data_IF_762894442449
#
_entry.id   IF_762894442449
#
_cell.length_a   1.000
_cell.length_b   1.000
_cell.length_c   1.000
_cell.angle_alpha   90.00
_cell.angle_beta   90.00
_cell.angle_gamma   90.00
#
_symmetry.space_group_name_H-M   'P 1'
#
loop_
_entity.id
_entity.type
_entity.pdbx_description
1 polymer ?
#
# COMPACT_ATOMS: atom_id res chain seq x y z
N UNK A 1 -4.94 -8.94 41.01
CA UNK A 1 -6.07 -8.67 39.86
C UNK A 1 -5.61 -9.30 38.79
N UNK A 2 -6.90 -10.21 37.98
CA UNK A 2 -6.51 -11.48 37.49
C UNK A 2 -6.10 -10.93 35.70
N UNK A 3 -5.15 -12.20 35.54
CA UNK A 3 -4.56 -11.69 33.94
C UNK A 3 -5.91 -11.71 32.30
N UNK A 4 -5.67 -11.37 32.20
CA UNK A 4 -6.16 -10.87 30.07
C UNK A 4 -5.25 -10.97 29.43
N UNK A 5 -4.28 -11.89 28.99
CA UNK A 5 -3.83 -12.25 27.83
C UNK A 5 -4.45 -12.70 26.50
N UNK A 6 -4.59 -12.16 25.82
CA UNK A 6 -5.37 -12.64 24.35
C UNK A 6 -5.35 -11.00 23.44
N UNK A 7 -4.31 -11.09 22.64
CA UNK A 7 -4.87 -11.79 21.26
C UNK A 7 -3.25 -11.54 19.97
N UNK A 8 -2.52 -12.91 20.50
CA UNK A 8 -1.37 -12.95 18.89
C UNK A 8 -1.66 -13.20 18.37
N UNK A 9 -2.23 -13.13 17.31
CA UNK A 9 -2.63 -13.24 15.79
C UNK A 9 -1.27 -13.04 14.72
N UNK A 10 -0.33 -13.94 14.96
CA UNK A 10 0.35 -14.50 13.78
C UNK A 10 0.30 -14.19 12.61
N UNK A 11 1.15 -13.63 11.66
CA UNK A 11 1.45 -14.22 10.12
C UNK A 11 3.19 -14.08 10.07
N UNK A 12 4.07 -15.12 10.22
CA UNK A 12 5.06 -14.81 9.80
C UNK A 12 5.54 -14.63 8.12
N UNK A 13 6.09 -13.98 7.33
CA UNK A 13 7.09 -13.79 6.05
C UNK A 13 7.93 -13.66 6.02
N UNK A 14 8.81 -14.50 6.33
CA UNK A 14 10.04 -14.09 6.00
C UNK A 14 10.37 -14.36 4.55
N UNK A 15 11.41 -13.94 3.83
CA UNK A 15 12.26 -14.17 2.64
C UNK A 15 11.05 -13.38 1.74
N UNK A 16 11.47 -12.78 0.70
CA UNK A 16 11.88 -12.94 -0.81
C UNK A 16 13.03 -11.98 -1.06
N UNK A 17 14.26 -12.78 -1.33
CA UNK A 17 15.54 -12.27 -1.85
C UNK A 17 15.51 -11.53 -3.30
N UNK A 18 15.27 -9.92 -3.00
CA UNK A 18 15.36 -9.12 -4.64
C UNK A 18 15.98 -7.88 -4.19
N UNK A 19 17.39 -7.55 -4.71
CA UNK A 19 18.38 -6.02 -3.95
C UNK A 19 17.42 -5.02 -3.73
N UNK A 20 18.04 -5.11 -1.96
CA UNK A 20 17.66 -4.38 -1.02
C UNK A 20 16.98 -2.48 -1.33
N UNK A 21 15.63 -2.81 -1.08
CA UNK A 21 15.12 -1.35 -0.97
C UNK A 21 15.03 -1.52 0.12
N UNK A 22 15.84 -0.01 0.63
CA UNK A 22 16.51 0.75 1.67
C UNK A 22 15.01 -0.14 2.86
N UNK A 23 15.63 -0.51 4.00
CA UNK A 23 14.71 -1.18 5.54
C UNK A 23 13.54 -0.04 5.43
N UNK A 24 14.07 1.35 5.39
CA UNK A 24 13.72 2.67 5.35
C UNK A 24 11.70 2.17 4.78
N UNK A 25 11.90 1.87 3.45
CA UNK A 25 10.76 1.79 2.63
C UNK A 25 10.16 -0.07 2.24
N UNK A 26 10.66 -0.62 2.86
CA UNK A 26 10.27 -1.97 3.00
C UNK A 26 8.75 -2.09 3.28
N UNK A 27 8.50 -1.13 4.75
CA UNK A 27 7.16 -1.65 4.91
C UNK A 27 6.33 -0.83 4.43
N UNK A 28 6.44 -0.15 3.05
CA UNK A 28 5.40 0.50 2.13
C UNK A 28 5.01 -0.64 1.10
N UNK A 29 6.30 -1.45 0.78
CA UNK A 29 6.18 -2.88 -0.28
C UNK A 29 5.39 -3.98 0.76
N UNK A 30 6.07 -4.20 1.66
CA UNK A 30 5.03 -5.28 2.22
C UNK A 30 3.42 -4.77 2.70
N UNK A 31 3.12 -4.01 2.79
CA UNK A 31 1.88 -2.93 3.32
C UNK A 31 1.37 -3.19 2.12
N UNK A 32 1.64 -2.50 1.01
CA UNK A 32 0.74 -2.56 -0.19
C UNK A 32 0.49 -4.21 -1.20
N UNK A 33 1.32 -4.86 -1.27
CA UNK A 33 2.07 -6.43 -1.64
C UNK A 33 0.80 -7.09 -0.60
N UNK A 34 0.27 -7.13 0.65
CA UNK A 34 -0.29 -7.83 1.20
C UNK A 34 -1.64 -7.16 1.61
N UNK A 35 -2.00 -6.29 0.99
CA UNK A 35 -3.31 -5.55 0.73
C UNK A 35 -3.96 -6.38 -1.10
N UNK A 36 -3.24 -5.98 -1.60
CA UNK A 36 -3.43 -6.57 -2.96
C UNK A 36 -4.12 -8.44 -2.73
N UNK A 37 -3.15 -8.62 -2.10
CA UNK A 37 -3.54 -10.10 -1.87
C UNK A 37 -4.61 -10.73 -1.38
N UNK A 38 -4.52 -10.08 -0.13
CA UNK A 38 -6.25 -9.50 0.77
C UNK A 38 -7.46 -9.42 -0.11
N UNK A 39 -6.67 -8.15 -1.01
CA UNK A 39 -7.95 -7.70 -1.88
C UNK A 39 -8.30 -8.94 -3.34
N UNK A 40 -7.13 -9.41 -3.50
CA UNK A 40 -7.44 -10.76 -4.67
C UNK A 40 -8.06 -11.79 -3.91
N UNK A 41 -8.14 -12.24 -2.84
CA UNK A 41 -8.45 -13.20 -1.76
C UNK A 41 -9.66 -13.23 -1.79
N UNK A 42 -10.37 -11.53 -0.99
CA UNK A 42 -11.29 -11.54 -1.34
C UNK A 42 -12.39 -10.91 -2.05
N UNK A 43 -11.90 -10.62 -3.26
CA UNK A 43 -12.37 -10.33 -4.40
C UNK A 43 -13.44 -11.56 -5.48
N UNK A 44 -14.12 -11.53 -4.98
CA UNK A 44 -15.46 -12.92 -6.05
C UNK A 44 -15.70 -12.03 -7.11
N UNK A 45 -15.20 -10.67 -8.02
CA UNK A 45 -15.95 -10.15 -9.24
C UNK A 45 -14.20 -10.38 -9.85
N UNK A 46 -14.51 -10.62 -11.21
CA UNK A 46 -13.06 -11.05 -12.01
C UNK A 46 -12.59 -9.88 -12.56
N UNK A 47 -13.38 -8.86 -12.68
CA UNK A 47 -13.37 -7.33 -13.01
C UNK A 47 -12.39 -6.39 -11.80
N UNK A 48 -12.76 -7.08 -10.74
CA UNK A 48 -11.75 -6.41 -9.40
C UNK A 48 -10.33 -6.92 -9.09
N UNK A 49 -10.30 -8.54 -9.20
CA UNK A 49 -9.30 -8.92 -9.75
C UNK A 49 -8.14 -8.52 -10.92
N UNK A 50 -8.86 -8.32 -11.75
CA UNK A 50 -8.14 -7.59 -13.29
C UNK A 50 -7.23 -6.47 -12.65
N UNK A 51 -8.44 -5.33 -11.74
CA UNK A 51 -7.68 -3.91 -11.28
C UNK A 51 -6.56 -4.28 -10.63
N UNK A 52 -6.56 -5.24 -9.60
CA UNK A 52 -5.62 -5.46 -8.44
C UNK A 52 -4.73 -5.93 -8.81
N UNK A 53 -4.63 -7.24 -10.11
CA UNK A 53 -2.98 -7.42 -10.95
C UNK A 53 -2.78 -6.36 -11.61
N UNK A 54 -3.31 -5.56 -12.06
CA UNK A 54 -2.94 -4.30 -12.88
C UNK A 54 -2.21 -3.73 -11.85
N UNK A 55 -2.86 -2.91 -10.78
CA UNK A 55 -2.63 -2.05 -9.90
C UNK A 55 -0.65 -2.76 -8.74
N UNK A 56 -1.02 -4.08 -8.48
CA UNK A 56 0.43 -5.07 -8.33
C UNK A 56 1.26 -4.41 -9.43
N UNK A 57 1.24 -5.06 -10.57
CA UNK A 57 2.01 -4.51 -11.43
C UNK A 57 2.82 -3.40 -11.73
N UNK A 58 1.44 -2.45 -11.91
CA UNK A 58 2.25 -0.76 -11.81
C UNK A 58 2.58 -0.51 -10.26
N UNK A 59 2.83 -1.11 -9.22
CA UNK A 59 3.18 -0.99 -7.90
C UNK A 59 4.69 -1.25 -8.08
N UNK A 60 5.31 -2.05 -8.97
CA UNK A 60 6.99 -2.19 -9.52
C UNK A 60 7.34 -1.02 -9.91
N UNK A 61 6.86 -0.07 -10.62
CA UNK A 61 7.39 1.37 -10.71
C UNK A 61 7.48 2.01 -9.56
N UNK A 62 6.81 1.93 -8.79
CA UNK A 62 7.09 3.11 -7.50
C UNK A 62 7.97 2.11 -6.83
N UNK A 63 8.04 1.10 -6.65
CA UNK A 63 9.38 0.30 -5.80
C UNK A 63 10.45 0.86 -6.65
N UNK A 64 10.61 0.86 -7.68
CA UNK A 64 11.65 1.37 -8.96
C UNK A 64 12.25 2.55 -8.18
N UNK A 65 11.54 3.87 -8.45
CA UNK A 65 11.24 5.11 -7.58
C UNK A 65 11.63 5.29 -6.52
N UNK A 66 11.11 4.46 -5.16
CA UNK A 66 11.63 4.45 -4.17
C UNK A 66 13.52 3.85 -3.80
N UNK A 67 13.58 2.62 -4.76
CA UNK A 67 14.91 1.88 -4.81
C UNK A 67 16.08 3.43 -5.06
N UNK A 68 15.81 4.30 -6.41
CA UNK A 68 15.94 5.19 -7.16
C UNK A 68 16.06 6.33 -6.07
N UNK A 69 15.52 6.46 -5.25
CA UNK A 69 15.54 7.77 -4.19
C UNK A 69 14.77 8.71 -4.63
N UNK A 70 14.23 8.93 -6.00
CA UNK A 70 14.08 10.14 -7.05
C UNK A 70 12.32 10.56 -6.35
N UNK A 71 12.06 10.02 -5.45
CA UNK A 71 10.78 10.09 -5.02
C UNK A 71 11.42 11.38 -3.87
N UNK A 72 10.48 12.64 -4.27
CA UNK A 72 10.25 13.89 -2.64
C UNK A 72 9.89 12.98 -1.66
N UNK A 73 10.65 13.89 -0.56
CA UNK A 73 10.20 12.91 1.05
C UNK A 73 8.52 13.38 1.14
N UNK A 74 7.71 14.09 0.76
CA UNK A 74 6.46 14.60 0.77
C UNK A 74 5.56 13.28 0.19
N UNK A 75 6.16 12.99 -0.95
CA UNK A 75 5.47 11.43 -1.18
C UNK A 75 5.78 10.42 -0.66
N UNK A 76 6.83 10.33 -0.05
CA UNK A 76 7.52 9.28 0.75
C UNK A 76 6.54 9.25 1.87
N UNK A 77 6.49 10.35 2.66
CA UNK A 77 6.22 10.14 4.10
C UNK A 77 4.73 10.43 4.16
N UNK A 78 4.13 10.81 2.85
CA UNK A 78 2.74 10.44 2.69
C UNK A 78 2.14 8.73 2.38
N UNK A 79 3.22 8.39 1.11
CA UNK A 79 2.90 6.62 1.43
C UNK A 79 2.98 6.11 2.71
N UNK A 80 3.57 6.65 3.79
CA UNK A 80 3.96 5.75 4.83
C UNK A 80 2.66 6.23 5.72
N UNK A 81 2.05 7.15 5.87
CA UNK A 81 0.75 7.40 6.37
C UNK A 81 -0.16 6.53 5.46
N UNK A 82 -0.35 6.82 4.60
CA UNK A 82 -1.32 5.39 3.74
C UNK A 82 -1.00 3.76 4.49
N UNK A 83 0.02 3.44 4.10
CA UNK A 83 0.43 2.35 4.87
C UNK A 83 -0.02 1.81 6.45
N UNK A 84 0.17 3.26 7.24
CA UNK A 84 -0.55 3.09 8.76
C UNK A 84 -1.48 3.11 8.22
N UNK A 85 -2.11 3.53 7.41
CA UNK A 85 -4.03 3.59 7.31
C UNK A 85 -4.49 2.38 6.76
N UNK A 86 -3.69 1.24 6.31
CA UNK A 86 -3.98 0.03 5.83
C UNK A 86 -3.69 -0.94 6.94
N UNK A 87 -2.80 -0.67 7.73
CA UNK A 87 -2.84 -1.64 9.16
C UNK A 87 -4.12 -1.25 10.12
N UNK A 88 -4.82 0.17 10.25
CA UNK A 88 -5.30 0.79 10.95
C UNK A 88 -6.93 -0.18 10.24
N UNK A 89 -6.61 -0.60 8.57
CA UNK A 89 -7.56 -0.82 8.14
C UNK A 89 -8.98 0.65 7.61
N UNK A 90 -8.38 1.41 7.67
CA UNK A 90 -8.84 3.08 7.23
C UNK A 90 -8.68 3.59 6.57
N UNK A 91 -9.10 2.54 5.55
CA UNK A 91 -8.81 2.78 3.91
C UNK A 91 -9.35 4.83 3.53
N UNK A 92 -10.53 4.97 3.98
CA UNK A 92 -11.08 6.22 4.13
C UNK A 92 -10.10 7.37 4.14
N UNK A 93 -9.20 6.96 5.56
CA UNK A 93 -8.04 8.20 5.95
C UNK A 93 -6.84 8.04 4.67
N UNK A 94 -6.50 6.63 4.09
CA UNK A 94 -5.60 6.68 2.91
C UNK A 94 -6.25 7.45 1.99
N UNK A 95 -7.04 7.56 1.48
CA UNK A 95 -7.67 8.15 0.48
C UNK A 95 -7.88 9.42 0.55
N UNK A 96 -7.93 10.26 1.76
CA UNK A 96 -7.38 11.59 2.08
C UNK A 96 -6.50 12.12 2.06
N UNK A 97 -5.25 11.32 2.92
CA UNK A 97 -3.94 11.38 2.24
C UNK A 97 -3.44 11.02 1.11
N UNK A 98 -3.83 10.26 0.25
CA UNK A 98 -3.48 10.20 -1.29
C UNK A 98 -4.33 11.73 -1.90
N UNK A 99 -5.12 12.15 -1.66
CA UNK A 99 -5.70 13.46 -2.37
C UNK A 99 -4.86 14.40 -1.52
N UNK A 100 -4.08 14.55 -0.23
CA UNK A 100 -3.55 15.71 -0.22
C UNK A 100 -1.93 15.71 -0.76
N UNK A 101 -1.67 14.45 -0.80
CA UNK A 101 -0.78 14.08 -1.78
C UNK A 101 0.07 14.48 -2.80
N UNK A 102 -1.54 14.31 -3.82
CA UNK A 102 -1.35 14.87 -5.18
C UNK A 102 -1.60 16.53 -5.40
N UNK A 103 -2.52 16.97 -4.08
CA UNK A 103 -2.23 18.49 -4.22
C UNK A 103 -0.86 19.20 -3.73
N UNK A 104 -0.01 18.83 -2.91
CA UNK A 104 1.05 18.99 -2.48
C UNK A 104 1.97 18.68 -3.43
N UNK A 105 2.11 17.57 -3.92
CA UNK A 105 3.47 17.35 -4.66
C UNK A 105 3.20 17.07 -6.38
N UNK A 106 4.45 17.44 -7.22
CA UNK A 106 4.59 17.39 -8.63
C UNK A 106 3.92 16.00 -9.38
N UNK A 107 2.85 16.79 -10.06
CA UNK A 107 2.05 15.80 -11.29
C UNK A 107 3.44 15.18 -11.89
N UNK A 108 4.20 15.45 -12.02
CA UNK A 108 4.95 14.34 -13.17
C UNK A 108 5.56 12.85 -12.08
N UNK A 109 6.18 13.45 -10.71
CA UNK A 109 6.38 12.63 -9.86
C UNK A 109 4.99 11.68 -9.58
N UNK A 110 3.36 12.18 -9.09
CA UNK A 110 2.54 11.76 -8.49
C UNK A 110 1.82 10.85 -9.96
N UNK A 111 1.89 11.13 -11.07
CA UNK A 111 0.93 10.61 -11.94
C UNK A 111 1.21 9.33 -12.43
N UNK A 112 2.59 8.58 -12.01
CA UNK A 112 3.22 7.59 -12.19
C UNK A 112 2.48 6.63 -11.32
N UNK A 113 2.34 6.24 -10.30
CA UNK A 113 1.54 5.69 -9.04
C UNK A 113 0.16 5.76 -8.38
N UNK A 114 0.15 7.35 -7.74
CA UNK A 114 -0.99 7.81 -7.48
C UNK A 114 -2.49 6.91 -7.77
N UNK A 115 -2.70 7.03 -9.26
CA UNK A 115 -3.72 6.45 -9.80
C UNK A 115 -3.56 5.27 -9.66
N UNK A 116 -3.16 4.32 -9.16
CA UNK A 116 -3.01 2.80 -8.56
C UNK A 116 -3.33 2.39 -7.27
N UNK A 117 -2.28 3.53 -6.21
CA UNK A 117 -2.98 3.92 -4.97
C UNK A 117 -4.26 3.63 -4.66
N UNK A 118 -4.62 4.88 -5.64
CA UNK A 118 -6.61 4.97 -5.34
C UNK A 118 -7.06 3.66 -5.72
N UNK A 119 -6.93 2.95 -7.05
CA UNK A 119 -7.62 1.83 -7.25
C UNK A 119 -7.31 0.99 -6.37
N UNK A 120 -6.14 1.06 -5.74
CA UNK A 120 -6.43 -0.61 -4.95
C UNK A 120 -7.16 0.00 -3.37
N UNK A 121 -6.60 0.99 -2.55
CA UNK A 121 -7.58 1.35 -1.64
C UNK A 121 -9.05 1.83 -2.15
N UNK A 122 -9.45 2.24 -2.61
CA UNK A 122 -11.27 1.82 -3.38
C UNK A 122 -11.38 0.40 -3.44
N UNK A 123 -10.78 -0.42 -3.55
CA UNK A 123 -11.26 -1.85 -3.77
C UNK A 123 -10.87 -2.39 -2.83
N UNK A 124 -9.94 -2.41 -1.54
CA UNK A 124 -10.04 -2.37 -0.21
C UNK A 124 -11.25 -1.91 0.58
N UNK A 125 -11.52 -0.83 0.26
CA UNK A 125 -12.49 0.00 0.99
C UNK A 125 -13.88 -0.85 0.88
N UNK A 126 -13.93 -1.15 -0.38
CA UNK A 126 -15.39 -1.78 -1.18
C UNK A 126 -15.60 -3.13 -0.29
N UNK A 127 -13.88 -3.95 -0.47
CA UNK A 127 -13.88 -5.34 -0.16
C UNK A 127 -14.38 -5.20 1.55
N UNK A 128 -13.98 -4.49 2.15
CA UNK A 128 -13.87 -4.60 3.83
C UNK A 128 -12.84 -5.56 3.93
N UNK A 129 -11.58 -5.50 3.51
CA UNK A 129 -10.51 -6.14 3.98
C UNK A 129 -9.87 -5.68 5.09
#
# INVERSE_FOLDING_TARGET
>A
WYYFFQHVQSLPTEKITKKPIPDEHLILKTTFEDLIQRCLSSATDPQTKRKLDDASKRLEFLYDKLREQTLSPTIINGLHNIARSIETRNYSEGLTIHTHIVSTSNFSETSAFMPVLKVVLTQANKLGV
#
